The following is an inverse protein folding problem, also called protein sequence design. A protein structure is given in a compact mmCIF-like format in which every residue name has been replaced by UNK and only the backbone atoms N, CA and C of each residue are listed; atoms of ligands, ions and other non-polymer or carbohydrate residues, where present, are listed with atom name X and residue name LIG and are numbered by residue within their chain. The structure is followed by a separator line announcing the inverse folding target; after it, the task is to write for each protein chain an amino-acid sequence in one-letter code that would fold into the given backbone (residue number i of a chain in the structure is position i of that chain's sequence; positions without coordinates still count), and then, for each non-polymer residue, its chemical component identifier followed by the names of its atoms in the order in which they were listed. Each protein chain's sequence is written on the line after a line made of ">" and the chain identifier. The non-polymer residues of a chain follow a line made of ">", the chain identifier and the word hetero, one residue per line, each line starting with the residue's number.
data_IF_378935083464
#
_entry.id   IF_378935083464
#
_cell.length_a   1.000
_cell.length_b   1.000
_cell.length_c   1.000
_cell.angle_alpha   90.00
_cell.angle_beta   90.00
_cell.angle_gamma   90.00
#
_symmetry.space_group_name_H-M   'P 1'
#
loop_
_entity.id
_entity.type
_entity.pdbx_description
1 polymer ?
#
# COMPACT_ATOMS: atom_id res chain seq x y z
N UNK A 1 16.50 20.27 13.25
CA UNK A 1 15.70 18.49 12.93
C UNK A 1 15.50 18.23 14.51
N UNK A 2 13.90 18.63 14.95
CA UNK A 2 13.86 17.94 16.38
C UNK A 2 14.00 16.54 16.00
N UNK A 3 14.89 15.66 17.09
CA UNK A 3 14.54 14.06 16.81
C UNK A 3 13.30 13.76 17.51
N UNK A 4 12.54 13.24 16.71
CA UNK A 4 11.09 12.40 17.08
C UNK A 4 11.66 11.10 18.36
N UNK A 5 10.84 11.17 19.97
CA UNK A 5 11.52 10.48 20.41
C UNK A 5 10.73 9.25 20.39
N UNK A 6 11.80 8.32 20.99
CA UNK A 6 11.81 6.77 20.87
C UNK A 6 10.60 6.55 21.89
N UNK A 7 9.53 6.65 21.58
CA UNK A 7 8.51 6.13 22.53
C UNK A 7 7.79 5.92 22.30
N UNK A 8 7.12 4.06 21.44
CA UNK A 8 5.80 3.77 21.54
C UNK A 8 5.26 2.37 22.27
N UNK A 9 6.97 1.57 20.92
CA UNK A 9 7.36 0.32 20.57
C UNK A 9 7.90 -0.20 22.32
N UNK A 10 7.75 0.45 23.42
CA UNK A 10 8.59 0.33 24.86
C UNK A 10 7.34 -0.43 25.44
N UNK A 11 5.68 0.09 25.01
CA UNK A 11 4.60 -0.17 25.73
C UNK A 11 3.74 -1.05 25.71
N UNK A 12 3.85 -1.61 24.26
CA UNK A 12 3.05 -2.72 23.70
C UNK A 12 3.41 -3.77 24.14
N UNK A 13 4.55 -4.44 24.64
CA UNK A 13 5.00 -5.54 26.13
C UNK A 13 4.14 -5.69 27.05
N UNK A 14 4.20 -4.31 27.75
CA UNK A 14 3.14 -4.00 28.98
C UNK A 14 1.69 -3.94 28.77
N UNK A 15 0.94 -4.06 27.48
CA UNK A 15 -0.58 -4.29 27.25
C UNK A 15 -0.62 -5.92 26.88
N UNK A 16 0.31 -6.72 26.20
CA UNK A 16 -0.11 -7.46 25.84
C UNK A 16 0.51 -8.83 27.45
N UNK A 17 1.65 -8.42 27.97
CA UNK A 17 1.75 -8.85 29.52
C UNK A 17 0.83 -9.13 30.03
N UNK A 18 0.35 -7.45 30.45
CA UNK A 18 -1.18 -7.29 31.38
C UNK A 18 -2.28 -8.03 31.02
N UNK A 19 -2.68 -7.97 29.58
CA UNK A 19 -3.52 -9.07 29.03
C UNK A 19 -3.68 -10.54 29.46
N UNK A 20 -2.39 -10.80 28.98
CA UNK A 20 -1.59 -12.14 29.39
C UNK A 20 -2.07 -12.75 30.98
N UNK A 21 -1.68 -11.75 31.74
CA UNK A 21 -1.87 -11.91 33.55
C UNK A 21 -3.20 -11.95 33.59
N UNK A 22 -4.11 -10.59 33.62
CA UNK A 22 -5.32 -10.72 33.38
C UNK A 22 -6.39 -12.26 33.25
N UNK A 23 -5.78 -12.77 31.83
CA UNK A 23 -6.49 -14.03 31.62
C UNK A 23 -6.15 -15.01 32.53
N UNK A 24 -5.01 -15.48 32.41
CA UNK A 24 -4.24 -16.28 33.72
C UNK A 24 -4.98 -16.43 34.95
N UNK A 25 -5.05 -14.90 35.51
CA UNK A 25 -5.96 -14.74 36.72
C UNK A 25 -7.16 -15.09 37.01
N UNK A 26 -8.07 -14.67 35.92
CA UNK A 26 -9.35 -14.71 35.40
C UNK A 26 -9.82 -16.73 35.51
N UNK A 27 -8.96 -17.46 35.24
CA UNK A 27 -8.82 -18.33 34.73
C UNK A 27 -8.23 -19.48 35.90
N UNK A 28 -7.21 -18.80 36.41
CA UNK A 28 -6.28 -20.43 37.37
C UNK A 28 -6.70 -20.03 38.92
N UNK A 29 -7.08 -18.70 39.07
CA UNK A 29 -7.62 -18.00 40.76
C UNK A 29 -8.82 -18.87 40.54
N UNK A 30 -9.85 -19.05 39.73
CA UNK A 30 -11.20 -19.61 40.04
C UNK A 30 -11.00 -21.52 40.30
N UNK A 31 -9.91 -21.79 39.36
CA UNK A 31 -9.42 -23.16 39.44
C UNK A 31 -8.88 -23.65 40.96
N UNK A 32 -7.62 -22.90 41.00
CA UNK A 32 -7.27 -22.81 42.63
C UNK A 32 -7.89 -22.16 43.76
N UNK A 33 -9.11 -21.77 43.78
CA UNK A 33 -10.80 -21.55 45.00
C UNK A 33 -11.30 -22.93 44.87
N UNK A 34 -11.13 -23.46 43.81
CA UNK A 34 -12.59 -24.29 43.73
C UNK A 34 -11.89 -25.76 44.50
N UNK A 35 -10.66 -25.73 44.37
CA UNK A 35 -9.85 -27.09 45.07
C UNK A 35 -9.61 -27.01 46.91
N UNK A 36 -9.90 -25.34 47.43
CA UNK A 36 -10.19 -24.96 48.45
C UNK A 36 -11.64 -24.88 49.53
N UNK A 37 -12.57 -24.65 48.22
CA UNK A 37 -14.10 -24.61 48.89
C UNK A 37 -15.31 -25.41 48.00
N UNK A 38 -15.99 -25.88 48.52
CA UNK A 38 -17.29 -26.01 47.79
C UNK A 38 -17.80 -25.24 47.37
N UNK A 39 -17.63 -24.76 45.56
CA UNK A 39 -18.12 -23.54 45.63
C UNK A 39 -20.06 -23.31 45.29
N UNK A 40 -20.20 -22.45 45.58
CA UNK A 40 -21.99 -22.56 46.12
C UNK A 40 -22.63 -21.80 44.44
N UNK A 41 -23.70 -22.32 44.42
CA UNK A 41 -24.39 -21.59 43.16
C UNK A 41 -24.53 -20.27 42.41
N UNK A 42 -24.42 -19.17 43.86
CA UNK A 42 -24.36 -18.04 43.19
C UNK A 42 -22.47 -17.65 43.43
N UNK A 43 -21.98 -18.23 43.58
CA UNK A 43 -20.53 -17.72 43.41
C UNK A 43 -19.62 -17.56 42.37
N UNK A 44 -20.27 -19.24 41.66
CA UNK A 44 -19.71 -19.24 39.89
C UNK A 44 -20.54 -18.53 38.91
N UNK A 45 -21.92 -18.01 39.56
CA UNK A 45 -22.65 -17.19 38.11
C UNK A 45 -22.05 -15.63 38.17
N UNK A 46 -21.49 -15.38 39.65
CA UNK A 46 -20.81 -14.07 39.88
C UNK A 46 -19.53 -14.03 39.04
N UNK A 47 -18.67 -14.59 39.41
CA UNK A 47 -17.55 -14.71 38.72
C UNK A 47 -17.28 -14.88 37.02
N UNK A 48 -18.58 -15.82 36.76
CA UNK A 48 -18.78 -16.17 35.07
C UNK A 48 -19.40 -14.57 33.90
N UNK A 49 -19.99 -14.20 34.97
CA UNK A 49 -20.20 -12.37 34.60
C UNK A 49 -19.65 -11.28 35.18
N UNK A 50 -18.95 -11.57 36.02
CA UNK A 50 -17.56 -10.25 36.17
C UNK A 50 -16.52 -10.36 35.19
N UNK A 51 -16.37 -11.87 34.51
CA UNK A 51 -15.44 -12.36 33.18
C UNK A 51 -15.80 -11.81 32.30
N UNK A 52 -16.95 -11.81 32.28
CA UNK A 52 -17.57 -11.37 30.87
C UNK A 52 -17.45 -10.32 30.59
N UNK A 53 -17.73 -8.69 31.68
CA UNK A 53 -17.73 -7.19 32.03
C UNK A 53 -16.37 -6.75 31.71
N UNK A 54 -15.59 -7.67 32.36
CA UNK A 54 -14.25 -7.18 32.56
C UNK A 54 -13.47 -7.42 30.63
N UNK A 55 -13.71 -8.47 30.08
CA UNK A 55 -13.83 -8.78 28.68
C UNK A 55 -14.18 -7.51 27.66
N UNK A 56 -15.63 -7.22 27.86
CA UNK A 56 -16.55 -6.20 27.56
C UNK A 56 -15.33 -4.30 27.40
N UNK A 57 -15.20 -4.53 28.86
CA UNK A 57 -14.82 -3.12 29.00
C UNK A 57 -13.10 -2.74 28.63
N UNK A 58 -12.64 -4.25 28.51
CA UNK A 58 -11.35 -4.15 27.32
C UNK A 58 -10.80 -4.13 26.21
N UNK A 59 -12.57 -4.61 25.53
CA UNK A 59 -12.61 -4.49 24.02
C UNK A 59 -13.39 -2.86 24.01
N UNK A 60 -13.84 -2.26 24.56
CA UNK A 60 -14.31 -1.50 24.76
C UNK A 60 -13.41 0.03 24.28
N UNK A 61 -12.25 -0.21 25.56
CA UNK A 61 -11.14 0.49 25.69
C UNK A 61 -9.96 0.98 24.45
N UNK A 62 -10.09 -0.57 23.67
CA UNK A 62 -9.20 -0.97 22.55
C UNK A 62 -10.68 -0.01 20.92
N UNK A 63 -11.49 0.04 21.07
CA UNK A 63 -12.02 0.51 20.31
C UNK A 63 -11.80 2.04 20.24
N UNK A 64 -11.67 3.15 21.33
CA UNK A 64 -11.63 4.53 21.55
C UNK A 64 -9.90 4.75 20.80
N UNK A 65 -9.24 4.48 20.20
CA UNK A 65 -7.83 4.60 19.66
C UNK A 65 -8.11 4.96 17.83
N UNK A 66 -8.02 5.71 17.51
CA UNK A 66 -8.48 6.04 16.17
C UNK A 66 -8.78 4.77 15.01
N UNK A 67 -9.47 5.72 14.09
CA UNK A 67 -10.11 4.52 12.97
C UNK A 67 -9.44 3.83 11.54
N UNK A 68 -7.90 4.47 11.79
CA UNK A 68 -6.98 4.80 10.67
C UNK A 68 -6.26 3.36 10.87
N UNK A 69 -6.00 2.01 10.54
CA UNK A 69 -5.57 1.51 9.64
C UNK A 69 -4.32 0.76 10.27
N UNK A 70 -4.54 -0.29 11.25
CA UNK A 70 -3.81 -1.25 11.62
C UNK A 70 -4.05 -2.93 11.82
N UNK A 71 -4.02 -3.66 11.31
CA UNK A 71 -3.77 -4.94 11.43
C UNK A 71 -3.87 -5.53 12.22
N UNK A 72 -3.45 -5.80 13.35
CA UNK A 72 -2.89 -5.50 14.46
C UNK A 72 -4.36 -5.79 15.71
N UNK A 73 -5.41 -4.48 14.93
CA UNK A 73 -6.16 -4.55 16.37
C UNK A 73 -6.65 -5.71 16.39
N UNK A 74 -7.16 -6.86 15.27
CA UNK A 74 -7.71 -7.55 15.33
C UNK A 74 -6.87 -9.53 16.40
N UNK A 75 -5.50 -9.20 16.66
CA UNK A 75 -5.07 -9.80 17.40
C UNK A 75 -5.52 -9.61 18.88
N UNK A 76 -5.76 -8.62 18.99
CA UNK A 76 -6.50 -7.96 20.45
C UNK A 76 -7.85 -8.68 21.08
N UNK A 77 -8.41 -8.92 19.50
CA UNK A 77 -9.74 -9.19 19.63
C UNK A 77 -10.10 -10.61 20.12
N UNK A 78 -8.89 -11.54 19.22
CA UNK A 78 -9.04 -12.82 19.70
C UNK A 78 -9.06 -13.15 20.88
N UNK A 79 -8.15 -12.68 21.86
CA UNK A 79 -8.36 -12.97 23.69
C UNK A 79 -10.08 -12.57 24.38
N UNK A 80 -10.36 -11.89 23.45
CA UNK A 80 -11.85 -11.05 23.84
C UNK A 80 -12.82 -12.42 23.73
N UNK A 81 -12.60 -13.12 22.11
CA UNK A 81 -13.25 -13.94 21.60
C UNK A 81 -12.61 -15.29 22.51
N UNK A 82 -11.76 -15.46 22.73
CA UNK A 82 -11.89 -16.72 23.60
C UNK A 82 -12.33 -16.50 24.75
N UNK A 83 -12.22 -15.16 25.70
CA UNK A 83 -12.80 -15.24 26.53
C UNK A 83 -14.35 -15.76 26.59
N UNK A 84 -14.63 -14.62 26.14
CA UNK A 84 -16.54 -15.35 25.59
C UNK A 84 -16.52 -16.32 25.31
N UNK A 85 -16.39 -17.24 24.45
CA UNK A 85 -16.80 -18.49 24.61
C UNK A 85 -16.24 -19.64 24.96
N UNK A 86 -15.04 -19.36 26.40
CA UNK A 86 -14.98 -20.25 27.91
C UNK A 86 -15.96 -19.80 28.18
N UNK A 87 -15.72 -18.87 28.47
CA UNK A 87 -17.59 -18.78 30.00
C UNK A 87 -18.49 -19.02 29.04
N UNK A 88 -19.12 -18.80 27.67
CA UNK A 88 -20.59 -19.61 26.97
C UNK A 88 -20.36 -21.04 27.29
N UNK A 89 -19.46 -22.19 26.85
CA UNK A 89 -19.40 -23.53 27.05
C UNK A 89 -19.56 -24.17 28.81
N UNK A 90 -18.69 -22.97 29.51
CA UNK A 90 -18.95 -23.69 30.96
C UNK A 90 -20.42 -23.38 31.52
N UNK A 91 -20.99 -22.43 31.09
CA UNK A 91 -22.54 -22.02 31.21
C UNK A 91 -23.19 -23.52 30.67
N UNK A 92 -22.93 -24.12 29.08
CA UNK A 92 -23.55 -24.61 28.53
C UNK A 92 -23.04 -26.01 28.97
N UNK A 93 -22.23 -26.55 29.32
CA UNK A 93 -21.72 -27.99 29.75
C UNK A 93 -22.62 -28.29 30.91
N UNK A 94 -22.28 -26.95 31.63
CA UNK A 94 -23.66 -26.82 33.20
C UNK A 94 -24.39 -27.51 32.78
N UNK A 95 -25.81 -26.68 32.03
CA UNK A 95 -27.16 -26.72 31.24
C UNK A 95 -27.08 -28.70 30.82
N UNK A 96 -26.03 -28.57 29.82
CA UNK A 96 -26.33 -30.16 29.30
C UNK A 96 -26.05 -31.11 30.62
N UNK A 97 -25.74 -31.32 31.49
CA UNK A 97 -25.60 -32.48 32.67
C UNK A 97 -26.36 -32.22 33.38
N UNK A 98 -27.80 -31.16 33.36
CA UNK A 98 -28.86 -30.86 34.38
C UNK A 98 -29.70 -31.48 33.15
N UNK A 99 -29.93 -31.26 31.98
CA UNK A 99 -31.18 -31.82 30.71
C UNK A 99 -31.18 -33.46 30.72
N UNK A 100 -29.81 -34.16 30.95
CA UNK A 100 -29.62 -35.75 30.33
C UNK A 100 -29.75 -35.93 29.55
N UNK A 101 -29.08 -35.30 28.16
CA UNK A 101 -29.19 -35.94 27.18
C UNK A 101 -27.95 -36.28 26.44
N UNK A 102 -27.95 -36.98 25.57
CA UNK A 102 -27.01 -38.08 25.31
C UNK A 102 -25.59 -37.71 24.57
N UNK A 103 -24.50 -38.42 24.34
CA UNK A 103 -23.53 -37.99 24.05
C UNK A 103 -23.28 -37.92 22.52
N UNK A 104 -25.05 -37.92 22.10
CA UNK A 104 -24.83 -37.75 20.45
C UNK A 104 -24.78 -36.11 19.55
N UNK A 105 -25.54 -35.36 20.83
CA UNK A 105 -26.40 -34.04 20.67
C UNK A 105 -24.69 -33.38 21.01
N UNK A 106 -23.85 -33.60 21.85
CA UNK A 106 -22.51 -33.21 21.85
C UNK A 106 -21.54 -33.21 20.89
N UNK A 107 -21.55 -34.64 20.14
CA UNK A 107 -20.90 -34.72 19.15
C UNK A 107 -20.88 -34.16 18.11
N UNK A 108 -22.53 -33.65 17.62
CA UNK A 108 -22.88 -32.71 16.39
C UNK A 108 -22.64 -31.34 16.76
N UNK A 109 -23.08 -30.75 17.90
CA UNK A 109 -22.69 -28.94 18.20
C UNK A 109 -20.98 -29.17 18.26
N UNK A 110 -20.13 -29.67 18.69
CA UNK A 110 -18.71 -29.64 18.72
C UNK A 110 -18.25 -29.98 17.26
N UNK A 111 -18.74 -30.36 16.31
CA UNK A 111 -18.59 -30.40 14.73
C UNK A 111 -19.14 -29.98 14.21
N UNK A 112 -20.25 -28.96 14.44
CA UNK A 112 -20.76 -27.76 13.31
C UNK A 112 -19.91 -26.53 14.59
N UNK A 113 -19.47 -26.77 15.24
CA UNK A 113 -18.87 -25.14 16.19
C UNK A 113 -17.03 -25.65 15.44
N UNK A 114 -16.85 -26.83 15.53
CA UNK A 114 -15.55 -26.81 14.54
C UNK A 114 -15.53 -26.78 13.20
N UNK A 115 -16.84 -26.53 12.20
CA UNK A 115 -16.46 -26.40 11.20
C UNK A 115 -17.30 -24.84 10.65
N UNK A 116 -17.32 -24.67 11.74
CA UNK A 116 -17.91 -22.87 11.99
C UNK A 116 -16.40 -22.44 12.08
N UNK A 117 -15.46 -22.37 12.85
CA UNK A 117 -13.93 -21.96 13.45
C UNK A 117 -13.63 -22.60 12.31
N UNK A 118 -13.69 -22.94 11.84
CA UNK A 118 -12.67 -23.57 10.58
C UNK A 118 -12.92 -22.76 9.47
N UNK A 119 -14.75 -22.68 8.68
CA UNK A 119 -15.03 -22.01 7.98
C UNK A 119 -14.70 -20.59 7.95
N UNK A 120 -14.08 -19.69 9.77
CA UNK A 120 -14.05 -18.47 9.71
C UNK A 120 -12.46 -18.44 9.69
N UNK A 121 -11.46 -19.11 9.80
CA UNK A 121 -10.38 -19.29 10.15
C UNK A 121 -9.38 -20.06 8.53
N UNK A 122 -10.35 -20.45 7.95
CA UNK A 122 -10.49 -20.65 6.38
C UNK A 122 -9.50 -19.16 5.50
N UNK A 123 -8.71 -18.84 5.77
CA UNK A 123 -7.71 -17.64 4.91
C UNK A 123 -8.52 -17.29 3.77
N UNK A 124 -9.92 -16.44 3.96
CA UNK A 124 -10.37 -15.65 2.19
C UNK A 124 -9.01 -15.11 2.00
N UNK A 125 -8.34 -15.79 0.61
CA UNK A 125 -7.09 -15.63 0.29
C UNK A 125 -6.11 -14.71 0.49
N UNK A 126 -5.16 -15.03 1.69
CA UNK A 126 -4.08 -14.37 2.28
C UNK A 126 -3.79 -12.97 1.26
N UNK A 127 -4.41 -11.67 1.19
CA UNK A 127 -3.36 -10.57 0.68
C UNK A 127 -2.68 -10.43 2.04
N UNK A 128 -1.70 -10.39 1.66
CA UNK A 128 -0.40 -10.28 2.43
C UNK A 128 -0.21 -8.74 2.52
N UNK A 129 -0.37 -8.15 4.05
CA UNK A 129 -0.54 -6.65 4.45
C UNK A 129 0.48 -5.93 3.74
N UNK A 130 1.82 -6.27 3.86
CA UNK A 130 2.17 -5.41 3.10
C UNK A 130 2.27 -5.56 1.93
N UNK A 131 1.32 -5.69 1.03
CA UNK A 131 0.49 -5.64 -0.40
C UNK A 131 0.10 -4.04 -0.73
N UNK A 132 -0.89 -3.91 0.51
CA UNK A 132 -1.73 -2.63 0.45
C UNK A 132 -0.31 -1.46 1.14
N UNK A 133 0.38 -1.57 1.93
CA UNK A 133 0.84 -0.81 2.39
C UNK A 133 2.10 -0.41 1.04
N UNK A 134 3.00 -1.35 0.27
CA UNK A 134 3.51 -0.92 -0.83
C UNK A 134 2.78 -0.17 -2.23
N UNK A 135 1.37 -0.24 -2.05
CA UNK A 135 0.41 0.01 -2.98
C UNK A 135 0.67 1.34 -2.63
N UNK A 136 0.17 1.90 -1.67
CA UNK A 136 0.16 3.48 -0.59
C UNK A 136 1.30 3.70 -0.68
N UNK A 137 2.34 3.38 -0.70
CA UNK A 137 3.67 3.89 -0.87
C UNK A 137 4.13 4.31 -2.13
N UNK A 138 3.17 3.56 -3.15
CA UNK A 138 3.74 4.08 -4.57
C UNK A 138 2.95 4.73 -4.81
N UNK A 139 1.64 5.11 -4.62
CA UNK A 139 0.75 6.18 -4.48
C UNK A 139 1.24 7.46 -3.92
N UNK A 140 2.35 7.61 -2.90
CA UNK A 140 2.81 8.73 -2.19
C UNK A 140 4.23 9.05 -2.80
N UNK A 141 4.67 8.54 -3.75
CA UNK A 141 6.09 8.54 -4.26
C UNK A 141 5.65 9.26 -5.73
N UNK A 142 4.39 8.77 -6.84
CA UNK A 142 4.22 9.56 -7.21
C UNK A 142 3.08 10.93 -7.19
N UNK A 143 2.51 11.29 -5.71
CA UNK A 143 2.43 12.65 -5.25
C UNK A 143 3.45 13.06 -4.96
N UNK A 144 4.85 12.83 -4.39
CA UNK A 144 5.75 13.19 -4.80
C UNK A 144 6.56 13.74 -5.75
N UNK A 145 6.17 13.32 -6.81
CA UNK A 145 6.39 13.07 -8.12
C UNK A 145 5.61 14.71 -8.66
N UNK A 146 4.11 14.05 -8.29
CA UNK A 146 3.71 15.48 -8.89
C UNK A 146 3.80 17.04 -8.26
N UNK A 147 4.29 16.58 -6.82
CA UNK A 147 4.56 18.06 -6.37
C UNK A 147 5.74 18.70 -6.91
N UNK A 148 6.68 17.77 -7.29
CA UNK A 148 7.60 18.51 -8.13
C UNK A 148 7.70 18.75 -9.60
N UNK A 149 6.51 18.44 -10.03
CA UNK A 149 6.07 18.97 -11.75
C UNK A 149 5.02 20.13 -11.43
N UNK A 150 4.45 20.19 -10.18
CA UNK A 150 4.04 21.43 -9.90
C UNK A 150 5.06 22.34 -9.77
N UNK A 151 5.89 22.37 -8.99
CA UNK A 151 6.81 23.48 -7.98
C UNK A 151 7.82 24.04 -9.83
N UNK A 152 8.30 23.04 -10.34
CA UNK A 152 8.84 23.04 -11.97
C UNK A 152 8.11 23.86 -12.11
N UNK A 153 6.26 23.42 -12.97
CA UNK A 153 5.89 24.51 -13.57
C UNK A 153 5.66 25.95 -12.91
N UNK A 154 5.45 26.14 -11.41
CA UNK A 154 5.77 27.43 -11.07
C UNK A 154 6.56 28.35 -11.42
N UNK A 155 7.85 27.42 -11.36
CA UNK A 155 9.52 28.32 -11.33
C UNK A 155 9.12 29.09 -12.98
N UNK A 156 9.00 27.66 -13.78
CA UNK A 156 9.45 27.82 -15.47
C UNK A 156 8.10 28.35 -16.28
N UNK A 157 6.92 27.89 -15.51
CA UNK A 157 5.97 28.39 -16.46
C UNK A 157 5.42 27.00 -17.03
N UNK A 158 6.22 25.95 -17.43
CA UNK A 158 5.67 24.81 -18.33
C UNK A 158 6.55 23.92 -17.25
N UNK A 159 5.45 22.46 -17.95
CA UNK A 159 5.96 20.87 -17.14
C UNK A 159 7.29 20.52 -18.27
N UNK A 160 8.03 20.04 -17.43
CA UNK A 160 9.74 19.84 -17.86
C UNK A 160 9.60 18.95 -19.34
N UNK A 161 10.08 18.93 -20.40
CA UNK A 161 10.11 18.16 -21.30
C UNK A 161 10.85 16.80 -21.24
N UNK A 162 10.31 15.64 -21.61
CA UNK A 162 10.33 14.52 -21.07
C UNK A 162 12.29 14.59 -21.37
N UNK A 163 12.99 14.94 -22.26
CA UNK A 163 14.52 15.32 -22.62
C UNK A 163 14.64 16.67 -22.82
N UNK A 164 15.15 17.08 -21.83
CA UNK A 164 16.10 18.04 -22.29
C UNK A 164 17.36 18.52 -23.35
N UNK A 165 17.48 19.02 -23.93
CA UNK A 165 18.73 19.01 -24.95
C UNK A 165 19.48 19.91 -24.48
N UNK A 166 20.81 19.00 -24.93
CA UNK A 166 21.64 20.05 -25.35
C UNK A 166 22.66 19.81 -23.75
N UNK A 167 23.02 19.04 -23.47
CA UNK A 167 23.11 17.54 -23.48
C UNK A 167 21.88 16.75 -22.75
N UNK A 168 21.84 15.49 -23.71
CA UNK A 168 20.53 15.28 -23.20
C UNK A 168 20.06 14.67 -21.82
N UNK A 169 19.14 15.43 -21.36
CA UNK A 169 19.27 15.02 -19.71
C UNK A 169 17.74 14.49 -19.58
N UNK A 170 17.37 13.13 -18.64
CA UNK A 170 16.01 13.49 -17.93
C UNK A 170 15.25 14.22 -17.72
N UNK A 171 13.78 14.70 -17.63
CA UNK A 171 13.35 15.04 -16.94
C UNK A 171 12.67 14.72 -15.43
N UNK A 172 13.78 13.57 -14.82
CA UNK A 172 13.78 13.17 -13.67
C UNK A 172 15.23 14.00 -12.72
N UNK A 173 16.05 14.16 -13.76
CA UNK A 173 17.12 15.26 -13.08
C UNK A 173 16.38 16.49 -13.15
N UNK A 174 15.90 17.17 -13.48
CA UNK A 174 15.05 18.13 -13.44
C UNK A 174 14.15 18.59 -12.40
N UNK A 175 13.61 17.29 -11.92
CA UNK A 175 12.51 17.65 -11.23
C UNK A 175 13.25 17.59 -9.35
N UNK A 176 14.58 16.96 -9.32
CA UNK A 176 15.69 16.46 -8.09
C UNK A 176 15.25 17.64 -7.23
N UNK A 177 15.81 19.22 -7.64
CA UNK A 177 15.62 20.48 -6.77
C UNK A 177 14.58 20.52 -6.05
N UNK A 178 13.22 20.05 -6.53
CA UNK A 178 12.14 19.92 -6.04
C UNK A 178 11.44 19.06 -4.96
N UNK A 179 12.23 18.48 -4.86
CA UNK A 179 12.34 16.98 -4.15
C UNK A 179 13.02 16.87 -3.06
N UNK A 180 13.23 16.27 -2.17
CA UNK A 180 14.03 16.25 -1.22
C UNK A 180 15.64 15.43 -1.41
N UNK A 181 15.49 15.82 -2.95
CA UNK A 181 17.04 15.39 -3.66
C UNK A 181 18.25 16.12 -3.87
N UNK A 182 17.80 17.52 -3.72
CA UNK A 182 18.45 18.83 -3.85
C UNK A 182 20.07 18.25 -4.34
N UNK A 183 20.68 18.02 -3.22
CA UNK A 183 22.44 17.43 -2.88
C UNK A 183 22.48 16.73 -4.29
N UNK A 184 22.39 15.57 -5.10
CA UNK A 184 21.88 15.00 -5.77
C UNK A 184 22.07 15.87 -7.41
N UNK A 185 20.87 16.72 -7.08
CA UNK A 185 20.47 17.47 -8.70
C UNK A 185 22.37 18.59 -8.29
N UNK A 186 23.01 18.64 -7.52
CA UNK A 186 23.75 19.28 -7.32
C UNK A 186 25.55 18.78 -7.76
N UNK A 187 25.27 17.24 -7.31
CA UNK A 187 26.74 16.57 -8.07
C UNK A 187 26.30 16.16 -9.70
N UNK A 188 25.30 16.08 -9.84
CA UNK A 188 24.72 15.99 -11.68
C UNK A 188 25.77 17.35 -12.24
N UNK A 189 26.85 16.91 -13.26
CA UNK A 189 27.43 18.07 -14.67
C UNK A 189 26.24 17.67 -15.66
N UNK A 190 25.47 19.35 -15.46
CA UNK A 190 24.33 19.58 -16.42
C UNK A 190 24.68 19.60 -17.43
N UNK A 191 26.66 20.15 -17.83
CA UNK A 191 27.12 20.50 -19.00
C UNK A 191 27.66 18.79 -19.97
N UNK A 192 27.19 17.39 -19.61
CA UNK A 192 27.69 16.58 -20.21
C UNK A 192 27.10 15.58 -20.12
N UNK A 193 26.19 14.91 -20.59
CA UNK A 193 25.62 13.82 -21.02
C UNK A 193 25.21 12.45 -19.72
N UNK A 194 24.56 12.02 -19.96
CA UNK A 194 23.81 11.59 -18.62
C UNK A 194 24.63 10.20 -18.51
N UNK A 195 25.11 9.61 -19.66
CA UNK A 195 26.43 8.33 -19.70
C UNK A 195 27.83 8.88 -19.57
N UNK A 196 28.18 10.39 -19.54
CA UNK A 196 29.16 10.55 -19.24
C UNK A 196 30.45 10.21 -17.86
N UNK A 197 31.58 9.81 -18.17
CA UNK A 197 32.19 9.40 -16.93
C UNK A 197 31.71 10.25 -15.72
N UNK A 198 31.40 11.77 -15.76
CA UNK A 198 31.31 12.47 -14.46
C UNK A 198 29.83 11.80 -13.95
N UNK A 199 28.83 12.29 -14.85
CA UNK A 199 27.55 11.48 -13.85
C UNK A 199 27.20 9.70 -14.33
N UNK A 200 28.37 9.04 -14.62
CA UNK A 200 28.06 7.40 -14.58
C UNK A 200 27.81 7.09 -12.80
N UNK A 201 28.21 7.89 -11.71
CA UNK A 201 28.82 7.66 -10.49
C UNK A 201 26.92 7.20 -10.50
N UNK A 202 26.25 8.66 -10.73
CA UNK A 202 24.84 8.61 -10.02
C UNK A 202 24.25 7.94 -10.15
N UNK A 203 24.48 7.01 -11.58
CA UNK A 203 23.41 6.21 -11.98
C UNK A 203 23.15 5.18 -10.83
N UNK A 204 24.25 4.61 -9.96
CA UNK A 204 24.25 3.77 -9.17
C UNK A 204 23.26 4.21 -7.50
N UNK A 205 22.78 5.32 -7.63
CA UNK A 205 22.13 5.84 -6.50
C UNK A 205 20.62 5.65 -6.27
N UNK A 206 19.95 5.24 -5.13
CA UNK A 206 19.03 5.32 -4.79
C UNK A 206 18.13 6.44 -4.98
N UNK A 207 17.39 6.41 -5.90
CA UNK A 207 16.06 7.81 -5.54
C UNK A 207 14.68 7.16 -5.16
N UNK A 208 14.40 6.66 -4.19
CA UNK A 208 13.06 6.24 -3.59
C UNK A 208 11.89 6.18 -4.06
N UNK A 209 12.08 7.73 -4.10
CA UNK A 209 10.65 8.32 -5.10
C UNK A 209 10.46 7.94 -6.44
N UNK A 210 11.74 7.59 -6.85
CA UNK A 210 11.24 6.69 -8.61
C UNK A 210 11.36 5.37 -8.16
N UNK A 211 10.78 4.66 -7.20
CA UNK A 211 11.11 3.60 -7.58
C UNK A 211 9.60 2.64 -6.72
N UNK A 212 8.97 1.82 -7.10
CA UNK A 212 7.88 1.20 -7.02
C UNK A 212 8.13 0.21 -5.55
N UNK A 213 7.81 0.29 -4.71
CA UNK A 213 8.27 -0.75 -3.39
C UNK A 213 7.79 -2.18 -3.74
N UNK A 214 6.54 -2.43 -4.58
CA UNK A 214 6.46 -4.01 -4.76
C UNK A 214 7.59 -4.30 -5.98
N UNK A 215 8.45 -3.35 -6.44
CA UNK A 215 9.41 -4.19 -7.50
C UNK A 215 10.43 -5.03 -6.92
N UNK A 216 10.97 -6.04 -7.92
CA UNK A 216 11.57 -6.77 -6.99
C UNK A 216 13.50 -6.97 -7.89
N UNK A 217 13.07 -5.96 -9.32
CA UNK A 217 14.27 -6.23 -9.50
C UNK A 217 14.65 -4.34 -9.62
N UNK A 218 15.12 -3.94 -8.61
CA UNK A 218 15.76 -2.25 -8.65
C UNK A 218 17.44 -2.14 -9.25
N UNK A 219 17.76 -3.11 -9.76
CA UNK A 219 18.97 -2.92 -10.84
C UNK A 219 19.65 -3.20 -12.19
N UNK A 220 20.22 -2.85 -12.74
CA UNK A 220 20.11 -4.05 -13.28
C UNK A 220 21.75 -4.84 -13.57
N UNK A 221 22.37 -5.59 -14.36
CA UNK A 221 23.62 -6.48 -14.21
C UNK A 221 24.73 -5.43 -13.95
N UNK A 222 24.63 -4.21 -13.78
CA UNK A 222 26.10 -3.77 -13.90
C UNK A 222 25.91 -2.65 -12.84
N UNK A 223 24.97 -2.72 -11.80
CA UNK A 223 24.48 -2.30 -10.79
C UNK A 223 23.96 -0.47 -10.62
N UNK A 224 23.58 -0.33 -12.02
CA UNK A 224 22.93 0.98 -12.25
C UNK A 224 21.17 0.58 -11.53
N UNK A 225 20.84 1.84 -10.92
CA UNK A 225 19.20 2.23 -10.29
C UNK A 225 18.57 2.17 -11.34
N UNK A 226 17.07 1.28 -11.51
CA UNK A 226 16.53 1.60 -12.62
C UNK A 226 15.11 2.26 -11.96
N UNK A 227 14.69 2.96 -12.54
CA UNK A 227 13.05 3.71 -12.41
C UNK A 227 11.80 3.13 -12.15
N UNK A 228 10.87 3.37 -11.72
CA UNK A 228 9.93 2.39 -12.00
C UNK A 228 8.79 3.46 -12.74
N UNK A 229 8.75 4.97 -12.94
CA UNK A 229 8.29 5.77 -12.86
C UNK A 229 8.91 6.70 -14.44
N UNK A 230 7.69 6.90 -15.22
CA UNK A 230 8.30 7.35 -16.27
C UNK A 230 7.11 8.41 -17.12
N UNK A 231 7.02 8.97 -17.73
CA UNK A 231 6.11 9.42 -18.41
C UNK A 231 5.72 9.08 -19.64
N UNK A 232 4.58 9.75 -20.18
CA UNK A 232 4.01 9.12 -20.99
C UNK A 232 4.38 10.04 -22.56
N UNK A 233 5.02 9.53 -23.55
CA UNK A 233 5.26 10.48 -24.83
C UNK A 233 4.57 9.39 -26.01
N UNK A 234 4.32 10.80 -27.07
CA UNK A 234 3.81 10.40 -28.50
C UNK A 234 3.16 11.55 -28.65
N UNK A 235 2.81 12.00 -29.79
CA UNK A 235 1.91 12.86 -30.12
C UNK A 235 0.65 13.07 -29.63
N UNK A 236 0.14 14.60 -29.46
CA UNK A 236 -0.63 14.46 -28.27
C UNK A 236 -0.75 14.46 -27.16
N UNK A 237 0.58 14.38 -26.21
CA UNK A 237 0.50 13.72 -24.76
C UNK A 237 1.02 15.19 -24.36
N UNK A 238 0.86 15.71 -23.02
CA UNK A 238 1.72 16.53 -22.39
C UNK A 238 3.45 16.42 -22.38
N UNK A 239 4.03 15.62 -23.29
CA UNK A 239 5.58 15.69 -23.37
C UNK A 239 6.10 15.08 -24.77
N UNK A 240 4.87 15.68 -25.84
CA UNK A 240 5.48 15.60 -26.91
C UNK A 240 6.41 16.76 -27.75
N UNK A 241 6.55 17.85 -26.71
CA UNK A 241 7.19 18.87 -27.22
C UNK A 241 8.47 19.08 -26.68
N UNK A 242 9.82 19.38 -27.49
CA UNK A 242 11.57 19.40 -26.58
C UNK A 242 11.55 20.22 -25.83
N UNK A 243 10.50 21.60 -25.55
CA UNK A 243 10.12 22.75 -24.65
C UNK A 243 9.67 22.68 -23.71
N UNK A 244 8.75 21.65 -23.50
CA UNK A 244 7.63 21.38 -22.68
C UNK A 244 6.17 22.23 -23.06
N UNK A 245 5.59 21.81 -22.09
CA UNK A 245 3.93 22.63 -22.52
C UNK A 245 3.82 23.20 -20.80
N UNK A 246 3.03 24.66 -21.22
CA UNK A 246 2.04 25.07 -19.81
C UNK A 246 1.11 23.94 -18.94
N UNK A 247 0.87 23.97 -18.23
CA UNK A 247 -0.47 23.25 -17.70
C UNK A 247 -1.76 23.88 -17.99
N UNK A 248 -1.94 24.89 -19.14
CA UNK A 248 -2.90 25.56 -19.73
C UNK A 248 -3.20 24.96 -20.96
N UNK A 249 -2.05 24.37 -21.51
CA UNK A 249 -2.32 23.55 -22.85
C UNK A 249 -3.15 22.47 -22.72
N UNK A 250 -3.53 21.82 -21.60
CA UNK A 250 -4.21 21.03 -21.20
C UNK A 250 -5.93 21.56 -21.44
N UNK A 251 -6.91 20.64 -22.41
CA UNK A 251 -8.44 20.84 -22.34
C UNK A 251 -8.95 19.97 -22.10
N UNK A 252 -8.41 18.73 -22.13
CA UNK A 252 -9.46 17.41 -21.74
C UNK A 252 -9.83 17.40 -20.12
N UNK A 253 -8.77 18.21 -19.48
CA UNK A 253 -9.28 18.40 -17.60
C UNK A 253 -7.94 18.21 -16.92
N UNK A 254 -7.19 18.76 -16.30
CA UNK A 254 -6.33 18.11 -15.65
C UNK A 254 -6.13 16.73 -14.95
N UNK A 255 -7.42 16.76 -14.69
CA UNK A 255 -8.02 15.24 -13.79
C UNK A 255 -8.04 13.98 -14.64
N UNK A 256 -7.74 14.41 -15.74
CA UNK A 256 -7.89 13.10 -17.14
C UNK A 256 -6.47 13.41 -17.82
N UNK A 257 -5.87 13.74 -17.41
CA UNK A 257 -4.73 14.00 -18.60
C UNK A 257 -3.19 12.88 -17.21
N UNK A 258 -2.76 11.99 -18.06
CA UNK A 258 -1.84 11.65 -17.37
C UNK A 258 -0.48 12.11 -17.20
N UNK A 259 0.22 12.29 -16.19
CA UNK A 259 1.52 13.60 -15.86
C UNK A 259 2.66 12.21 -15.79
N UNK A 260 2.76 11.59 -14.95
CA UNK A 260 3.77 9.80 -15.09
C UNK A 260 2.71 8.64 -14.57
N UNK A 261 3.48 7.51 -15.10
CA UNK A 261 2.90 6.32 -15.28
C UNK A 261 3.63 5.27 -14.24
N UNK A 262 3.54 4.07 -13.81
CA UNK A 262 4.53 3.08 -13.48
C UNK A 262 4.59 2.36 -14.42
N UNK A 263 5.84 1.55 -14.74
CA UNK A 263 6.49 1.18 -15.96
C UNK A 263 7.38 0.24 -15.62
N UNK A 264 7.67 -0.78 -14.61
CA UNK A 264 8.60 -1.49 -14.16
C UNK A 264 8.93 -2.60 -14.97
N UNK A 265 8.65 -2.72 -16.41
CA UNK A 265 8.90 -3.47 -17.03
C UNK A 265 9.87 -3.04 -17.99
N UNK A 266 9.97 -2.07 -18.24
CA UNK A 266 10.92 -0.85 -19.15
C UNK A 266 12.72 -1.17 -18.92
N UNK A 267 13.08 -1.62 -17.33
CA UNK A 267 14.31 -1.42 -17.14
C UNK A 267 15.09 -0.12 -17.31
N UNK A 268 14.34 0.85 -17.37
CA UNK A 268 14.76 2.05 -17.71
C UNK A 268 16.18 2.86 -16.54
N UNK A 269 17.51 3.51 -16.77
CA UNK A 269 17.79 3.71 -15.51
C UNK A 269 17.14 5.13 -15.19
N UNK A 270 17.53 5.23 -13.47
CA UNK A 270 17.01 6.49 -13.44
C UNK A 270 17.14 7.69 -14.29
N UNK A 271 18.69 7.89 -14.49
CA UNK A 271 18.98 9.21 -15.05
C UNK A 271 19.12 8.85 -16.66
N UNK A 272 18.70 8.13 -17.47
CA UNK A 272 18.55 7.85 -18.85
C UNK A 272 17.48 8.93 -19.04
N UNK A 273 17.42 9.60 -20.02
CA UNK A 273 16.37 10.21 -20.94
C UNK A 273 15.86 9.72 -21.80
N UNK A 274 15.30 8.77 -21.41
CA UNK A 274 14.22 7.77 -22.20
C UNK A 274 12.74 7.59 -21.27
N UNK A 275 12.00 7.29 -21.88
CA UNK A 275 10.38 6.80 -21.80
C UNK A 275 9.79 6.65 -22.20
N UNK A 276 8.83 6.14 -21.98
CA UNK A 276 7.82 5.04 -22.72
C UNK A 276 6.86 5.66 -23.79
N UNK A 277 6.91 5.46 -24.94
CA UNK A 277 6.19 6.75 -26.52
C UNK A 277 5.40 5.16 -26.89
N UNK A 278 3.86 5.76 -26.92
CA UNK A 278 2.64 5.16 -27.92
C UNK A 278 2.86 4.58 -28.68
N UNK A 279 3.67 5.04 -29.27
CA UNK A 279 3.90 4.31 -30.86
C UNK A 279 4.85 3.01 -30.83
N UNK A 280 6.11 2.92 -29.79
CA UNK A 280 6.98 1.96 -29.85
C UNK A 280 5.79 1.27 -28.60
N UNK A 281 5.44 1.61 -27.69
CA UNK A 281 4.43 0.53 -26.16
C UNK A 281 3.46 0.35 -26.95
N UNK A 282 2.77 -1.15 -26.32
CA UNK A 282 1.36 -1.14 -26.20
C UNK A 282 0.66 -0.54 -25.48
N UNK A 283 -0.22 0.87 -26.11
CA UNK A 283 -0.79 1.02 -24.74
C UNK A 283 -2.22 0.27 -24.40
N UNK A 284 -1.75 -0.27 -23.28
CA UNK A 284 -2.45 -1.02 -21.99
C UNK A 284 -2.03 -0.87 -20.49
N UNK A 285 -2.25 -1.48 -19.78
CA UNK A 285 -2.00 -2.05 -18.32
C UNK A 285 -1.73 -3.20 -17.75
N UNK A 286 -0.38 -3.50 -17.75
CA UNK A 286 -0.22 -5.03 -17.45
C UNK A 286 -0.38 -5.82 -18.54
N UNK A 287 0.00 -5.46 -20.14
CA UNK A 287 -0.24 -6.58 -21.16
C UNK A 287 0.34 -7.42 -20.96
N UNK A 288 -0.32 -8.66 -21.87
CA UNK A 288 0.13 -10.04 -22.29
C UNK A 288 1.58 -10.25 -22.01
N UNK A 289 2.55 -11.36 -20.85
CA UNK A 289 3.60 -11.16 -20.73
C UNK A 289 3.68 -12.32 -19.40
N UNK A 290 5.00 -12.81 -19.50
CA UNK A 290 5.32 -14.33 -18.59
C UNK A 290 5.57 -13.90 -17.75
N UNK A 291 6.04 -12.44 -16.86
CA UNK A 291 5.65 -12.36 -15.82
C UNK A 291 5.27 -11.11 -14.97
N UNK A 292 4.62 -11.04 -14.39
CA UNK A 292 3.57 -9.88 -13.87
C UNK A 292 4.97 -8.56 -13.57
N UNK A 293 4.43 -7.86 -13.76
CA UNK A 293 5.30 -6.70 -13.48
C UNK A 293 6.76 -6.30 -14.51
N UNK A 294 6.56 -7.21 -15.46
CA UNK A 294 7.81 -7.43 -17.05
C UNK A 294 7.02 -7.09 -17.81
N UNK A 295 6.06 -6.62 -17.81
CA UNK A 295 5.42 -6.50 -19.33
C UNK A 295 5.90 -5.55 -20.08
N UNK A 296 6.29 -5.88 -21.12
CA UNK A 296 6.94 -4.61 -22.36
C UNK A 296 5.36 -3.45 -22.67
N UNK A 297 4.35 -3.40 -22.16
CA UNK A 297 3.42 -2.91 -22.37
C UNK A 297 3.77 -1.21 -21.32
N UNK A 298 3.30 -0.24 -22.29
CA UNK A 298 3.75 1.09 -21.65
C UNK A 298 3.27 1.15 -20.33
N UNK A 299 2.26 0.81 -19.77
CA UNK A 299 1.85 0.67 -18.36
C UNK A 299 2.23 -0.82 -17.20
N UNK A 300 3.15 -0.67 -16.52
CA UNK A 300 3.68 -2.06 -15.81
C UNK A 300 4.21 -2.06 -14.42
N UNK A 301 3.65 -2.83 -13.56
CA UNK A 301 2.71 -2.63 -12.42
C UNK A 301 3.52 -4.13 -11.64
N UNK A 302 3.84 -4.42 -10.41
CA UNK A 302 4.33 -5.27 -9.95
C UNK A 302 2.59 -5.94 -8.47
N UNK A 303 2.00 -4.68 -9.11
CA UNK A 303 0.41 -4.53 -7.92
C UNK A 303 -0.03 -5.50 -9.04
N UNK A 304 -1.32 -6.14 -8.06
CA UNK A 304 -2.16 -7.16 -8.26
C UNK A 304 -3.05 -6.34 -9.22
N UNK A 305 -3.62 -6.39 -9.99
CA UNK A 305 -4.94 -6.14 -11.13
C UNK A 305 -4.88 -4.68 -11.44
N UNK A 306 -4.18 -4.14 -11.53
CA UNK A 306 -3.60 -3.09 -12.03
C UNK A 306 -1.74 -2.01 -11.78
N UNK A 307 -2.03 -0.81 -11.94
CA UNK A 307 -0.82 0.08 -11.84
C UNK A 307 -1.56 1.36 -11.32
N UNK A 308 -0.64 2.12 -10.55
CA UNK A 308 -0.34 3.74 -10.31
C UNK A 308 -0.15 4.28 -11.36
N UNK A 309 -0.97 5.94 -11.40
CA UNK A 309 -0.36 6.53 -12.44
C UNK A 309 -0.47 7.94 -11.61
N UNK A 310 -0.37 9.18 -12.24
CA UNK A 310 -0.64 10.59 -11.32
C UNK A 310 -1.13 11.19 -13.01
N UNK A 311 -1.97 11.80 -12.47
CA UNK A 311 -2.72 13.49 -13.07
C UNK A 311 -2.15 14.46 -13.48
N UNK A 312 -2.43 15.66 -13.82
CA UNK A 312 -2.00 16.77 -14.33
C UNK A 312 -2.53 17.02 -12.66
N UNK A 313 -3.42 16.89 -12.07
CA UNK A 313 -3.95 17.54 -11.25
C UNK A 313 -3.22 17.42 -9.81
N UNK A 314 -2.26 16.55 -9.95
CA UNK A 314 -1.27 16.34 -8.36
C UNK A 314 -2.04 14.53 -8.10
N UNK A 315 -2.75 14.26 -8.32
CA UNK A 315 -3.71 13.34 -7.95
C UNK A 315 -3.27 12.16 -8.31
N UNK A 316 -3.02 10.57 -7.43
CA UNK A 316 -2.98 9.43 -8.12
C UNK A 316 -4.10 8.71 -8.35
N UNK A 317 -4.19 8.33 -9.12
CA UNK A 317 -5.32 6.75 -9.22
C UNK A 317 -4.77 5.45 -9.52
N UNK A 318 -5.39 4.40 -9.26
CA UNK A 318 -4.72 3.08 -9.65
C UNK A 318 -5.68 2.75 -11.11
N UNK A 319 -5.05 2.55 -11.95
CA UNK A 319 -5.34 2.10 -12.99
C UNK A 319 -6.00 0.67 -13.18
N UNK A 320 -6.80 0.09 -13.35
CA UNK A 320 -7.02 -1.54 -13.78
C UNK A 320 -6.59 -1.49 -15.05
N UNK A 321 -6.70 -2.88 -14.87
CA UNK A 321 -5.62 -4.07 -16.20
C UNK A 321 -6.65 -4.03 -17.20
N UNK A 322 -8.15 -4.10 -16.67
CA UNK A 322 -9.22 -4.73 -17.65
C UNK A 322 -9.30 -3.25 -18.39
N UNK A 323 -9.05 -1.67 -17.99
CA UNK A 323 -9.40 -0.47 -18.55
C UNK A 323 -9.73 -0.30 -20.08
N UNK A 324 -10.69 -0.03 -20.46
CA UNK A 324 -10.87 0.07 -21.97
C UNK A 324 -9.77 1.45 -22.52
N UNK A 325 -9.60 0.41 -23.67
CA UNK A 325 -8.09 1.01 -24.31
C UNK A 325 -8.61 2.52 -25.26
N UNK A 326 -9.69 2.78 -25.39
CA UNK A 326 -10.22 4.15 -25.79
C UNK A 326 -9.72 5.22 -25.03
N UNK A 327 -10.01 4.94 -23.83
CA UNK A 327 -10.44 5.54 -22.40
C UNK A 327 -8.82 5.74 -22.20
N UNK A 328 -7.53 4.48 -21.95
CA UNK A 328 -6.79 4.85 -21.70
C UNK A 328 -6.03 5.70 -22.91
N UNK A 329 -6.24 6.06 -23.82
CA UNK A 329 -5.82 6.60 -24.99
C UNK A 329 -6.32 8.04 -24.78
N UNK A 330 -7.09 8.18 -24.37
CA UNK A 330 -7.65 9.76 -24.41
C UNK A 330 -7.05 10.27 -22.93
N UNK A 331 -6.92 9.30 -22.12
CA UNK A 331 -5.97 9.99 -20.84
C UNK A 331 -4.69 10.40 -21.02
N UNK A 332 -3.73 9.63 -22.64
CA UNK A 332 -2.42 10.12 -22.50
C UNK A 332 -2.34 11.84 -23.82
N UNK A 333 -3.71 12.24 -24.00
CA UNK A 333 -3.46 13.29 -24.83
C UNK A 333 -4.10 14.28 -23.55
N UNK A 334 -3.98 15.69 -24.38
CA UNK A 334 -3.96 16.85 -23.30
C UNK A 334 -5.32 17.54 -24.07
N UNK A 335 -5.36 17.19 -24.97
CA UNK A 335 -6.47 18.39 -25.99
C UNK A 335 -6.82 17.14 -27.14
N UNK A 336 -7.80 15.98 -26.94
CA UNK A 336 -8.14 14.66 -27.44
C UNK A 336 -9.36 14.74 -27.81
N UNK A 337 -9.95 15.85 -27.15
CA UNK A 337 -11.41 15.72 -27.33
C UNK A 337 -12.46 14.53 -26.71
N UNK A 338 -11.93 13.69 -26.40
CA UNK A 338 -12.33 12.07 -26.15
C UNK A 338 -12.44 12.01 -24.05
N UNK A 339 -12.64 12.91 -23.81
CA UNK A 339 -12.78 13.43 -22.05
C UNK A 339 -13.60 12.00 -21.54
N UNK A 340 -12.65 11.21 -20.61
CA UNK A 340 -13.27 10.13 -20.06
C UNK A 340 -14.42 10.37 -19.19
N UNK A 341 -15.18 10.05 -18.77
CA UNK A 341 -16.42 10.78 -17.59
C UNK A 341 -15.76 10.22 -16.50
N UNK A 342 -16.55 10.63 -15.11
CA UNK A 342 -16.03 10.31 -13.96
C UNK A 342 -15.59 8.62 -13.59
N UNK A 343 -15.50 7.43 -14.82
CA UNK A 343 -15.93 6.29 -14.04
C UNK A 343 -15.06 5.68 -14.83
N UNK A 344 -13.28 5.73 -14.65
CA UNK A 344 -12.49 4.92 -14.95
C UNK A 344 -11.31 4.86 -13.91
#
# INVERSE_FOLDING_TARGET
>A
MHEFPPSLWKNQNVTVIGVLCIVLIGIIAPLIVARYTKPTRRWIVSWGILATVASWVGGFWSAGADPVYDPQQYLLLLPVFLCTISGAVIVYMWWICKSGRGLVEYFLLLAFFFWIVYGLSAPAGVVDPTSFSRLTQCRNNLKQIGFAFHNYHDTYHSFPPATLERPTTSWRIALLPFMEEAKVAEEYDKAQAWDSPANMPLQKQRILAYSCPSRVVSFDSTGRFLTSYVVPRGAGTIFDSPTGKPISSIKDGTSNTLLALEACGTRIIWTQPIDVDSSSYKVSVNGPGTIKGQSGSMISSWHYGGAQVLLADGSSRFLKSTIDVNVLRSLLTEDGGDVPGDAW
#
